data_IF_192487327973
#
_entry.id   IF_192487327973
#
_cell.length_a   1.000
_cell.length_b   1.000
_cell.length_c   1.000
_cell.angle_alpha   90.00
_cell.angle_beta   90.00
_cell.angle_gamma   90.00
#
_symmetry.space_group_name_H-M   'P 1'
#
loop_
_entity.id
_entity.type
_entity.pdbx_description
1 polymer ?
#
# COMPACT_ATOMS: atom_id res chain seq x y z
N UNK A 1 -3.98 -7.04 7.67
CA UNK A 1 -4.90 -7.52 7.49
C UNK A 1 -5.03 -8.24 5.81
N UNK A 2 -6.32 -8.98 6.16
CA UNK A 2 -6.93 -9.47 5.06
C UNK A 2 -7.15 -9.33 3.60
N UNK A 3 -6.81 -8.91 2.36
CA UNK A 3 -7.54 -8.45 1.39
C UNK A 3 -7.23 -9.24 0.25
N UNK A 4 -7.59 -9.01 -1.02
CA UNK A 4 -7.77 -9.96 -2.29
C UNK A 4 -6.94 -8.94 -3.38
N UNK A 5 -6.25 -9.24 -4.52
CA UNK A 5 -5.53 -8.89 -5.34
C UNK A 5 -6.69 -8.39 -6.68
N UNK A 6 -6.89 -7.20 -6.90
CA UNK A 6 -7.14 -6.65 -8.31
C UNK A 6 -6.11 -6.81 -9.44
N UNK A 7 -5.42 -5.91 -9.10
CA UNK A 7 -4.63 -5.90 -10.36
C UNK A 7 -2.81 -6.13 -9.58
N UNK A 8 -2.49 -7.11 -10.63
CA UNK A 8 -0.62 -6.74 -10.08
C UNK A 8 0.36 -6.71 -11.39
N UNK A 9 0.72 -5.43 -11.32
CA UNK A 9 1.58 -5.06 -12.16
C UNK A 9 3.30 -5.28 -12.16
N UNK A 10 3.71 -5.92 -13.13
CA UNK A 10 5.44 -6.03 -13.13
C UNK A 10 6.25 -4.43 -13.74
N UNK A 11 6.80 -3.63 -13.11
CA UNK A 11 7.57 -2.51 -13.74
C UNK A 11 8.79 -2.35 -13.07
N UNK A 12 9.38 -3.41 -14.05
CA UNK A 12 11.35 -3.78 -13.99
C UNK A 12 11.64 -4.19 -12.61
N UNK A 13 12.70 -3.70 -11.79
CA UNK A 13 12.27 -4.43 -10.47
C UNK A 13 11.47 -4.44 -9.09
N UNK A 14 10.22 -4.07 -9.36
CA UNK A 14 8.86 -3.81 -9.04
C UNK A 14 7.87 -4.56 -9.22
N UNK A 15 7.12 -4.77 -8.28
CA UNK A 15 5.70 -5.06 -8.58
C UNK A 15 4.79 -4.43 -8.05
N UNK A 16 4.10 -3.77 -8.28
CA UNK A 16 2.32 -2.90 -7.81
C UNK A 16 1.38 -3.74 -7.61
N UNK A 17 0.77 -3.31 -6.96
CA UNK A 17 -0.41 -4.70 -5.86
C UNK A 17 -1.62 -3.63 -5.56
N UNK A 18 -2.93 -3.91 -6.37
CA UNK A 18 -3.53 -3.44 -6.63
C UNK A 18 -4.54 -4.07 -5.40
N UNK A 19 -5.38 -3.65 -4.30
CA UNK A 19 -6.36 -4.31 -3.90
C UNK A 19 -7.12 -2.92 -2.67
N UNK A 20 -8.45 -3.88 -2.43
CA UNK A 20 -9.40 -2.72 -1.79
C UNK A 20 -8.71 -3.58 0.10
N UNK A 21 -8.94 -1.89 0.37
CA UNK A 21 -8.81 -2.61 2.23
C UNK A 21 -10.31 -1.44 2.73
N UNK A 22 -10.89 -2.00 3.34
CA UNK A 22 -12.54 -1.75 3.75
C UNK A 22 -12.71 -1.32 2.07
N UNK A 23 -13.64 0.17 1.96
CA UNK A 23 -14.20 0.08 0.40
C UNK A 23 -13.27 1.42 -0.03
N UNK A 24 -12.42 1.55 0.09
CA UNK A 24 -11.18 2.28 -0.24
C UNK A 24 -10.17 1.41 -1.11
N UNK A 25 -9.55 2.16 -2.78
CA UNK A 25 -8.72 1.60 -3.28
C UNK A 25 -7.38 1.99 -2.50
N UNK A 26 -6.32 0.53 -2.47
CA UNK A 26 -5.03 0.88 -1.95
C UNK A 26 -4.38 -0.12 -3.12
N UNK A 27 -2.29 0.81 -3.05
CA UNK A 27 -1.62 0.35 -3.70
C UNK A 27 -0.51 -0.51 -2.92
N UNK A 28 -0.02 -1.38 -2.88
CA UNK A 28 1.37 -1.67 -2.17
C UNK A 28 2.25 -1.76 -3.57
N UNK A 29 3.23 -1.33 -3.10
CA UNK A 29 5.02 -1.59 -3.80
C UNK A 29 5.58 -2.56 -3.22
N UNK A 30 5.97 -3.28 -3.93
CA UNK A 30 7.14 -4.45 -3.23
C UNK A 30 8.19 -4.81 -4.84
N UNK A 31 9.16 -5.04 -3.66
CA UNK A 31 10.27 -4.90 -4.21
C UNK A 31 10.97 -6.63 -5.05
N UNK A 32 11.05 -6.90 -6.21
CA UNK A 32 11.17 -8.07 -6.96
C UNK A 32 9.72 -8.58 -7.66
N UNK A 33 10.38 -9.23 -8.37
CA UNK A 33 9.16 -9.86 -9.23
C UNK A 33 8.46 -10.57 -8.87
N UNK A 34 7.01 -10.42 -8.65
CA UNK A 34 6.00 -10.93 -7.77
C UNK A 34 4.83 -11.46 -8.73
N UNK A 35 4.75 -12.69 -9.14
CA UNK A 35 3.47 -12.93 -10.08
C UNK A 35 2.12 -13.11 -8.87
N UNK A 36 1.08 -12.13 -9.08
CA UNK A 36 -0.17 -12.22 -8.12
C UNK A 36 -1.29 -12.23 -8.85
N UNK A 37 -2.19 -13.56 -9.08
CA UNK A 37 -3.66 -13.80 -9.64
C UNK A 37 -4.01 -12.92 -9.21
N UNK A 38 -5.35 -12.08 -9.83
CA UNK A 38 -6.41 -11.68 -9.44
C UNK A 38 -7.12 -12.70 -8.57
N UNK A 39 -7.44 -12.14 -7.54
CA UNK A 39 -8.40 -12.50 -6.55
C UNK A 39 -7.28 -13.56 -5.47
N UNK A 40 -6.50 -13.47 -5.66
CA UNK A 40 -5.25 -13.98 -4.46
C UNK A 40 -5.45 -13.22 -3.22
N UNK A 41 -5.82 -14.20 -2.04
CA UNK A 41 -5.76 -13.94 -1.08
C UNK A 41 -4.30 -13.33 -0.74
N UNK A 42 -4.23 -11.95 0.25
CA UNK A 42 -2.62 -11.28 0.48
C UNK A 42 -3.11 -10.91 2.22
N UNK A 43 -2.14 -10.85 2.74
CA UNK A 43 -1.93 -10.28 4.05
C UNK A 43 -0.87 -8.99 4.24
N UNK A 44 -1.54 -7.94 4.00
CA UNK A 44 -1.31 -6.42 4.05
C UNK A 44 -0.41 -5.98 5.66
N UNK A 45 0.54 -5.59 6.11
CA UNK A 45 1.07 -4.54 6.79
C UNK A 45 1.03 -3.40 6.71
N UNK A 46 0.80 -2.28 7.53
CA UNK A 46 0.65 -0.87 7.44
C UNK A 46 2.38 -0.65 8.38
N UNK A 47 3.06 -0.03 8.34
CA UNK A 47 4.31 -0.12 9.35
C UNK A 47 3.70 1.89 10.14
N UNK A 48 2.97 1.85 11.14
CA UNK A 48 1.87 3.13 11.51
C UNK A 48 3.45 4.00 12.00
N UNK A 49 4.69 3.51 11.50
CA UNK A 49 5.91 5.09 11.96
C UNK A 49 5.93 5.52 10.37
N UNK A 50 5.38 5.21 9.72
CA UNK A 50 5.45 5.82 8.16
C UNK A 50 4.10 6.47 7.94
N UNK A 51 3.21 6.94 8.64
CA UNK A 51 1.99 7.21 8.22
C UNK A 51 2.28 8.38 8.06
N UNK A 52 1.38 9.00 7.63
CA UNK A 52 1.65 10.86 7.04
C UNK A 52 -0.21 11.08 7.06
N UNK A 53 -0.62 12.46 8.18
CA UNK A 53 -1.69 12.62 8.16
C UNK A 53 -2.17 14.40 7.55
N UNK A 54 -2.91 14.24 7.05
CA UNK A 54 -3.08 15.70 6.39
C UNK A 54 -4.64 15.93 6.73
N UNK A 55 -5.12 17.13 6.73
CA UNK A 55 -6.19 17.92 7.32
C UNK A 55 -7.09 18.48 6.06
N UNK A 56 -8.62 18.59 6.37
CA UNK A 56 -9.52 18.88 4.86
C UNK A 56 -8.97 19.61 4.08
N UNK A 57 -8.04 20.81 4.85
CA UNK A 57 -7.34 21.72 3.41
C UNK A 57 -6.41 21.84 2.68
N UNK A 58 -5.94 19.97 2.99
CA UNK A 58 -4.56 19.18 2.15
C UNK A 58 -3.39 19.76 3.35
N UNK A 59 -3.78 20.76 4.31
CA UNK A 59 -2.00 20.81 5.11
C UNK A 59 -1.47 19.51 6.05
N UNK A 60 -0.31 19.08 6.19
CA UNK A 60 -0.21 18.21 7.03
C UNK A 60 -0.20 18.14 8.22
N UNK A 61 -1.17 17.44 8.97
CA UNK A 61 -0.99 17.89 10.32
C UNK A 61 -0.48 16.80 11.60
N UNK A 62 -0.23 15.40 11.05
CA UNK A 62 1.10 14.54 11.51
C UNK A 62 1.84 14.01 10.63
N UNK A 63 3.38 14.14 10.90
CA UNK A 63 3.99 12.88 10.28
C UNK A 63 4.74 12.08 11.03
N UNK A 64 5.54 11.30 10.39
CA UNK A 64 6.40 10.23 11.47
C UNK A 64 7.69 10.88 12.32
N UNK A 65 7.85 10.69 13.21
CA UNK A 65 8.96 11.33 14.18
C UNK A 65 10.30 10.76 13.07
N UNK A 66 11.23 11.98 12.89
CA UNK A 66 12.06 11.97 11.68
C UNK A 66 13.34 11.61 12.48
N UNK A 67 13.66 10.00 12.83
CA UNK A 67 14.68 9.69 13.15
C UNK A 67 16.09 10.13 12.17
N UNK A 68 17.38 11.14 12.67
CA UNK A 68 18.20 11.71 12.63
C UNK A 68 19.20 10.74 11.98
#
# INVERSE_FOLDING_TARGET
MSARVERAEISGSETYVDFHFGDRPWVAQQTGVHKRPLGEPVTVAIDPTRIYVFDPAGRLAAAPARTR
#
